data_IF_050210871651
#
_entry.id   IF_050210871651
#
_cell.length_a   1.000
_cell.length_b   1.000
_cell.length_c   1.000
_cell.angle_alpha   90.00
_cell.angle_beta   90.00
_cell.angle_gamma   90.00
#
_symmetry.space_group_name_H-M   'P 1'
#
loop_
_entity.id
_entity.type
_entity.pdbx_description
1 polymer ?
#
# COMPACT_ATOMS: atom_id res chain seq x y z
N UNK A 1 16.51 15.21 -3.22
CA UNK A 1 17.91 14.97 -3.74
C UNK A 1 18.68 15.60 -2.64
N UNK A 2 18.49 16.91 -2.27
CA UNK A 2 19.53 17.33 -0.94
C UNK A 2 19.43 16.40 0.37
N UNK A 3 18.82 15.80 0.22
CA UNK A 3 18.73 14.89 1.70
C UNK A 3 19.25 13.67 1.52
N UNK A 4 19.65 13.42 -0.13
CA UNK A 4 20.27 11.50 -0.36
C UNK A 4 21.56 12.58 -0.09
N UNK A 5 22.10 13.51 -0.71
CA UNK A 5 23.03 13.94 -0.89
C UNK A 5 24.29 13.86 0.42
N UNK A 6 23.11 14.20 2.08
CA UNK A 6 23.57 14.09 2.83
C UNK A 6 23.89 12.73 4.30
N UNK A 7 23.73 11.68 3.06
CA UNK A 7 23.60 10.53 3.88
C UNK A 7 25.24 10.02 3.61
N UNK A 8 25.51 9.67 4.62
CA UNK A 8 27.24 9.23 4.47
C UNK A 8 27.22 7.65 4.89
N UNK A 9 28.51 7.16 4.52
CA UNK A 9 28.70 5.95 4.99
C UNK A 9 28.11 5.48 6.68
N UNK A 10 28.70 6.09 7.61
CA UNK A 10 28.49 6.41 9.17
C UNK A 10 26.65 6.18 9.38
N UNK A 11 26.03 7.34 8.89
CA UNK A 11 24.69 7.11 8.62
C UNK A 11 24.14 5.68 8.41
N UNK A 12 24.52 4.86 7.65
CA UNK A 12 24.27 3.63 7.07
C UNK A 12 24.81 2.83 7.95
N UNK A 13 25.68 2.92 8.12
CA UNK A 13 26.22 1.58 9.15
C UNK A 13 25.24 1.96 10.95
N UNK A 14 25.04 3.07 11.15
CA UNK A 14 24.31 3.18 12.21
C UNK A 14 23.07 2.60 12.39
N UNK A 15 22.22 2.62 10.87
CA UNK A 15 20.87 2.09 10.70
C UNK A 15 21.00 0.68 10.12
N UNK A 16 22.33 -0.13 9.77
CA UNK A 16 22.75 -1.49 10.17
C UNK A 16 22.59 -2.13 11.38
N UNK A 17 23.62 -1.33 12.29
CA UNK A 17 23.77 -1.77 13.40
C UNK A 17 22.64 -1.91 14.28
N UNK A 18 21.95 -0.97 13.99
CA UNK A 18 20.45 -0.85 15.14
C UNK A 18 19.48 -1.75 14.85
N UNK A 19 19.13 -1.74 13.12
CA UNK A 19 17.45 -3.09 12.60
C UNK A 19 18.19 -3.97 12.10
N UNK A 20 19.41 -4.41 11.82
CA UNK A 20 19.53 -5.25 11.04
C UNK A 20 20.22 -6.87 12.10
N UNK A 21 19.77 -6.74 13.23
CA UNK A 21 19.83 -7.87 13.73
C UNK A 21 18.61 -8.83 14.20
N UNK A 22 19.41 -10.24 14.40
CA UNK A 22 18.16 -10.97 14.53
C UNK A 22 16.99 -11.12 14.70
N UNK A 23 17.12 -10.60 16.56
CA UNK A 23 15.95 -10.23 17.34
C UNK A 23 15.13 -9.27 16.52
N UNK A 24 15.58 -8.64 15.53
CA UNK A 24 14.71 -7.42 14.82
C UNK A 24 14.17 -8.09 12.96
N UNK A 25 14.42 -9.30 12.92
CA UNK A 25 14.31 -10.22 11.54
C UNK A 25 13.42 -11.07 11.65
N UNK A 26 12.84 -11.63 10.43
CA UNK A 26 12.32 -12.52 10.29
C UNK A 26 12.77 -13.31 8.83
N UNK A 27 13.14 -14.33 9.04
CA UNK A 27 13.74 -15.25 8.24
C UNK A 27 12.49 -16.25 7.47
N UNK A 28 11.97 -15.82 6.25
CA UNK A 28 11.09 -16.72 5.76
C UNK A 28 11.38 -17.65 4.16
N UNK A 29 10.95 -18.82 4.62
CA UNK A 29 11.47 -19.40 3.51
C UNK A 29 10.60 -20.60 2.65
N UNK A 30 9.97 -20.03 1.61
CA UNK A 30 9.13 -20.54 1.05
C UNK A 30 9.67 -21.53 -0.35
N UNK A 31 9.08 -22.80 -0.58
CA UNK A 31 9.71 -23.80 -1.72
C UNK A 31 9.58 -24.82 -1.71
N UNK A 32 10.14 -25.94 -2.31
CA UNK A 32 9.89 -27.71 -2.16
C UNK A 32 11.13 -27.91 -1.12
N UNK A 33 11.44 -27.21 -0.27
CA UNK A 33 12.35 -27.88 1.00
C UNK A 33 12.01 -28.35 2.04
N UNK A 34 12.85 -29.23 2.34
CA UNK A 34 12.36 -30.05 3.80
C UNK A 34 12.79 -29.03 5.13
N UNK A 35 11.35 -29.02 5.73
CA UNK A 35 11.66 -28.06 6.73
C UNK A 35 12.39 -28.49 8.10
N UNK A 36 12.38 -29.73 8.31
CA UNK A 36 13.55 -29.79 9.21
C UNK A 36 15.03 -29.57 8.76
N UNK A 37 15.23 -30.10 8.06
CA UNK A 37 16.69 -29.55 7.05
C UNK A 37 16.87 -28.43 7.07
N UNK A 38 16.23 -27.65 6.30
CA UNK A 38 16.27 -26.40 6.47
C UNK A 38 16.54 -25.39 7.56
N UNK A 39 15.51 -25.78 8.83
CA UNK A 39 15.83 -24.92 10.52
C UNK A 39 17.04 -25.90 10.52
N UNK A 40 17.59 -26.89 10.18
CA UNK A 40 19.08 -26.98 11.16
C UNK A 40 19.54 -26.61 10.43
N UNK A 41 19.80 -26.19 9.16
CA UNK A 41 20.64 -25.79 8.31
C UNK A 41 20.81 -24.16 8.77
N UNK A 42 19.58 -23.73 9.00
CA UNK A 42 19.36 -22.18 9.58
C UNK A 42 20.58 -22.16 10.86
N UNK A 43 20.06 -22.90 11.76
CA UNK A 43 20.73 -22.89 12.88
C UNK A 43 21.98 -23.13 13.08
N UNK A 44 22.37 -23.85 12.36
CA UNK A 44 23.92 -24.48 12.64
C UNK A 44 24.72 -23.25 11.90
N UNK A 45 24.40 -22.21 10.73
CA UNK A 45 24.44 -20.95 10.00
C UNK A 45 24.72 -19.87 11.52
N UNK A 46 23.86 -19.78 11.92
CA UNK A 46 23.44 -18.54 12.98
C UNK A 46 24.56 -18.96 14.02
N UNK A 47 24.40 -20.38 14.64
CA UNK A 47 25.16 -20.58 15.89
C UNK A 47 26.92 -20.59 15.57
N UNK A 48 27.54 -20.07 14.38
CA UNK A 48 28.54 -19.66 13.85
C UNK A 48 29.25 -18.31 13.93
N UNK A 49 27.61 -17.28 14.85
CA UNK A 49 27.75 -15.82 14.37
C UNK A 49 27.56 -15.60 15.85
N UNK A 50 28.72 -13.89 15.85
CA UNK A 50 28.29 -13.76 17.62
C UNK A 50 27.48 -12.20 16.95
N UNK A 51 26.52 -12.24 17.78
CA UNK A 51 26.00 -10.92 17.51
C UNK A 51 25.92 -10.55 19.06
N UNK A 52 25.91 -8.81 19.09
CA UNK A 52 25.63 -7.71 20.15
C UNK A 52 24.72 -8.28 20.84
N UNK A 53 24.55 -7.75 22.45
CA UNK A 53 23.29 -7.79 22.96
C UNK A 53 22.15 -6.87 22.41
N UNK A 54 20.62 -7.67 22.11
CA UNK A 54 19.71 -6.49 21.46
C UNK A 54 19.55 -5.49 21.95
N UNK A 55 19.69 -4.28 21.40
CA UNK A 55 19.09 -3.38 22.37
C UNK A 55 17.06 -3.04 21.80
N UNK A 56 16.53 -2.51 22.66
CA UNK A 56 14.86 -2.46 22.46
C UNK A 56 15.10 -1.10 21.16
N UNK A 57 13.79 -1.29 19.84
CA UNK A 57 14.07 -0.32 19.02
C UNK A 57 13.26 0.59 19.25
N UNK A 58 12.91 1.40 20.17
CA UNK A 58 11.92 2.71 19.74
C UNK A 58 12.09 3.40 19.02
N UNK A 59 10.45 3.11 18.37
CA UNK A 59 9.67 3.88 17.20
C UNK A 59 9.19 4.73 18.02
N UNK A 60 9.59 5.96 17.34
CA UNK A 60 8.34 7.22 17.41
C UNK A 60 7.33 7.90 16.46
N UNK A 61 5.89 7.52 16.40
CA UNK A 61 5.11 7.77 15.78
C UNK A 61 4.37 9.49 15.56
N UNK A 62 4.66 10.32 15.20
CA UNK A 62 4.05 11.61 15.12
C UNK A 62 2.99 11.46 15.39
N UNK A 63 1.94 12.52 15.73
CA UNK A 63 0.32 12.14 15.97
C UNK A 63 -0.10 13.14 14.19
N UNK A 64 -0.52 12.14 13.61
CA UNK A 64 -1.42 12.50 12.35
C UNK A 64 -2.25 13.03 12.43
N UNK A 65 -2.40 14.73 12.17
CA UNK A 65 -3.46 15.90 12.06
C UNK A 65 -4.67 14.82 11.22
N UNK A 66 -5.68 14.79 11.37
CA UNK A 66 -7.51 14.70 10.77
C UNK A 66 -7.63 15.21 9.90
N UNK A 67 -6.78 16.55 9.68
CA UNK A 67 -6.94 17.69 8.70
C UNK A 67 -6.04 17.54 7.39
N UNK A 68 -5.59 17.32 6.07
CA UNK A 68 -5.01 17.69 5.28
C UNK A 68 -4.10 18.84 5.55
N UNK A 69 -2.81 19.33 5.85
CA UNK A 69 -1.77 19.89 5.55
C UNK A 69 -2.58 21.52 3.98
N UNK A 70 -2.36 20.88 2.86
CA UNK A 70 -2.35 21.16 1.62
C UNK A 70 -3.87 20.56 1.26
N UNK A 71 -4.64 21.37 0.78
CA UNK A 71 -5.97 20.71 0.11
C UNK A 71 -5.50 20.40 -1.60
N UNK A 72 -4.86 21.60 -2.13
CA UNK A 72 -4.49 21.14 -3.14
C UNK A 72 -3.31 21.75 -3.70
N UNK A 73 -2.29 21.24 -4.47
CA UNK A 73 -0.79 21.55 -4.69
C UNK A 73 -0.83 21.33 -6.22
N UNK A 74 -0.10 22.12 -6.93
CA UNK A 74 0.22 21.90 -8.14
C UNK A 74 1.70 22.19 -8.66
N UNK A 75 2.06 21.23 -9.32
CA UNK A 75 3.76 20.93 -9.43
C UNK A 75 3.74 21.43 -11.06
N UNK A 76 5.20 22.09 -11.40
CA UNK A 76 5.39 22.33 -13.06
C UNK A 76 6.43 21.09 -12.85
N UNK A 77 6.23 20.11 -14.31
CA UNK A 77 7.32 19.15 -13.98
C UNK A 77 7.43 18.76 -15.48
N UNK A 78 8.39 18.40 -15.97
CA UNK A 78 8.31 17.70 -17.60
C UNK A 78 7.98 16.22 -17.43
N UNK A 79 6.67 16.67 -18.22
CA UNK A 79 5.80 15.23 -18.04
C UNK A 79 5.05 15.15 -19.46
N UNK A 80 5.14 14.63 -20.60
CA UNK A 80 4.17 14.15 -21.32
C UNK A 80 2.46 14.69 -21.77
N UNK A 81 1.98 14.47 -20.39
CA UNK A 81 0.29 15.01 -20.02
C UNK A 81 0.36 15.38 -18.65
N UNK A 82 -0.45 15.89 -17.94
CA UNK A 82 -0.87 16.22 -17.15
C UNK A 82 -1.45 15.38 -16.09
N UNK A 83 -0.65 14.91 -14.77
CA UNK A 83 -1.15 13.67 -14.15
C UNK A 83 -1.89 14.12 -12.96
N UNK A 84 -2.92 13.72 -12.72
CA UNK A 84 -3.73 13.90 -11.42
C UNK A 84 -4.08 12.76 -10.63
N UNK A 85 -3.74 13.24 -9.48
CA UNK A 85 -4.01 12.26 -8.24
C UNK A 85 -4.98 13.08 -7.01
N UNK A 86 -6.08 12.18 -6.76
CA UNK A 86 -7.29 12.86 -5.53
C UNK A 86 -6.49 12.00 -4.68
N UNK A 87 -6.21 11.85 -3.15
CA UNK A 87 -6.13 11.93 -2.33
C UNK A 87 -7.22 11.86 -1.02
N UNK A 88 -7.59 10.95 -0.34
CA UNK A 88 -8.19 10.67 0.49
C UNK A 88 -8.24 10.15 2.23
N UNK A 89 -7.95 11.22 3.23
CA UNK A 89 -7.08 10.39 4.51
C UNK A 89 -8.41 9.92 5.17
N UNK A 90 -7.71 8.51 5.68
CA UNK A 90 -8.20 7.56 6.43
C UNK A 90 -8.69 8.30 7.97
N UNK A 91 -10.05 7.84 8.54
CA UNK A 91 -10.56 8.24 9.98
C UNK A 91 -9.99 7.30 10.84
N UNK A 92 -9.79 6.11 10.64
CA UNK A 92 -9.74 5.18 11.23
C UNK A 92 -8.40 4.35 10.61
N UNK A 93 -7.26 4.74 11.76
CA UNK A 93 -5.76 4.57 12.03
C UNK A 93 -5.06 4.06 12.92
N UNK A 94 -5.34 3.92 14.47
CA UNK A 94 -5.33 3.16 15.51
C UNK A 94 -6.29 1.79 15.45
N UNK A 95 -5.48 1.04 14.45
CA UNK A 95 -6.47 -0.06 14.59
C UNK A 95 -5.10 -1.26 14.17
N UNK A 96 -5.32 -2.62 14.66
CA UNK A 96 -3.52 -3.28 14.67
C UNK A 96 -4.36 -5.02 14.21
N UNK A 97 -3.60 -5.72 13.90
CA UNK A 97 -3.63 -6.97 13.98
C UNK A 97 -4.93 -7.31 12.65
N UNK A 98 -5.82 -8.58 13.52
CA UNK A 98 -7.08 -8.84 12.42
C UNK A 98 -8.33 -7.32 11.91
N UNK A 99 -8.55 -7.00 13.27
CA UNK A 99 -9.03 -5.15 12.96
C UNK A 99 -8.48 -4.63 11.90
N UNK A 100 -7.21 -4.57 11.61
CA UNK A 100 -6.58 -3.50 10.30
C UNK A 100 -6.71 -3.88 9.16
N UNK A 101 -6.64 -5.11 9.24
CA UNK A 101 -6.91 -5.81 7.91
C UNK A 101 -8.05 -6.57 7.63
N UNK A 102 -9.17 -6.53 8.35
CA UNK A 102 -10.82 -6.27 7.96
C UNK A 102 -11.36 -4.94 6.94
N UNK A 103 -10.08 -3.91 8.09
CA UNK A 103 -10.71 -2.16 7.61
C UNK A 103 -10.05 -2.38 6.50
N UNK A 104 -9.00 -2.38 6.30
CA UNK A 104 -8.23 -2.79 5.03
C UNK A 104 -8.95 -3.04 3.71
N UNK A 105 -9.14 -4.70 3.97
CA UNK A 105 -10.06 -5.01 2.75
C UNK A 105 -11.64 -4.82 2.74
N UNK A 106 -11.98 -4.23 3.35
CA UNK A 106 -13.40 -3.42 3.29
C UNK A 106 -13.53 -2.02 3.02
N UNK A 107 -12.29 -1.61 2.88
CA UNK A 107 -12.19 -0.22 2.16
C UNK A 107 -11.69 -0.13 0.59
N UNK A 108 -10.86 -1.46 0.51
CA UNK A 108 -10.57 -1.86 -0.93
C UNK A 108 -11.51 -2.15 -1.74
N UNK A 109 -12.18 -2.86 -1.35
CA UNK A 109 -13.46 -3.61 -1.66
C UNK A 109 -14.76 -2.52 -2.17
N UNK A 110 -14.81 -1.33 -1.19
CA UNK A 110 -15.44 -0.23 -1.35
C UNK A 110 -14.97 0.73 -2.70
N UNK A 111 -13.27 0.90 -2.44
CA UNK A 111 -12.80 1.71 -3.55
C UNK A 111 -12.84 1.00 -5.34
N UNK A 112 -12.90 -0.83 -5.01
CA UNK A 112 -13.08 -1.43 -6.32
C UNK A 112 -14.58 -1.22 -6.94
N UNK A 113 -15.70 -1.27 -6.10
CA UNK A 113 -16.80 -0.70 -6.35
C UNK A 113 -17.10 0.24 -6.84
N UNK A 114 -16.64 1.70 -6.38
CA UNK A 114 -16.53 2.88 -6.90
C UNK A 114 -15.58 2.83 -7.94
N UNK A 115 -14.58 2.79 -8.16
CA UNK A 115 -13.70 3.27 -9.17
C UNK A 115 -13.01 2.15 -9.96
N UNK A 116 -13.41 0.86 -9.89
CA UNK A 116 -12.75 -0.75 -10.83
C UNK A 116 -13.53 -0.49 -12.39
N UNK A 117 -12.51 -0.66 -12.70
CA UNK A 117 -12.64 -0.69 -14.06
C UNK A 117 -14.72 -1.50 -14.36
N UNK A 118 -14.88 -1.95 -13.78
CA UNK A 118 -16.58 -2.70 -13.70
C UNK A 118 -17.61 -1.58 -12.74
N UNK A 119 -16.81 -0.66 -12.87
CA UNK A 119 -17.62 0.66 -12.18
C UNK A 119 -18.71 1.79 -13.36
N UNK A 120 -19.68 2.28 -12.88
CA UNK A 120 -20.00 3.11 -14.09
C UNK A 120 -19.06 4.19 -13.86
N UNK A 121 -18.60 4.69 -12.93
CA UNK A 121 -17.86 5.65 -12.33
C UNK A 121 -16.56 5.68 -13.70
N UNK A 122 -16.12 4.18 -13.79
CA UNK A 122 -14.76 4.40 -14.52
C UNK A 122 -15.56 4.24 -16.36
N UNK A 123 -16.72 3.59 -16.59
CA UNK A 123 -17.03 3.82 -18.19
C UNK A 123 -17.10 5.07 -18.33
N UNK A 124 -18.28 6.34 -17.21
CA UNK A 124 -18.13 7.58 -17.68
C UNK A 124 -17.22 8.52 -18.06
N UNK A 125 -16.15 8.11 -16.65
CA UNK A 125 -14.91 8.75 -17.45
C UNK A 125 -13.23 8.38 -18.41
N UNK A 126 -14.05 6.99 -18.90
CA UNK A 126 -13.23 6.74 -19.91
C UNK A 126 -14.02 7.18 -21.27
N UNK A 127 -15.67 6.86 -21.28
CA UNK A 127 -15.83 7.51 -22.33
C UNK A 127 -16.01 9.04 -22.86
N UNK A 128 -15.56 9.68 -21.64
CA UNK A 128 -15.31 11.11 -21.44
C UNK A 128 -14.04 11.69 -21.83
N UNK A 129 -12.89 10.58 -21.92
CA UNK A 129 -11.69 10.89 -22.20
C UNK A 129 -10.88 11.36 -21.43
N UNK A 130 -11.77 11.26 -20.42
CA UNK A 130 -10.31 11.82 -18.64
C UNK A 130 -9.48 10.98 -18.04
N UNK A 131 -9.58 9.75 -18.55
CA UNK A 131 -8.37 8.69 -18.32
C UNK A 131 -7.58 8.09 -19.48
N UNK A 132 -6.55 7.52 -18.96
CA UNK A 132 -6.08 6.45 -19.78
C UNK A 132 -5.46 5.32 -19.09
N UNK A 133 -4.63 4.41 -19.82
CA UNK A 133 -3.95 2.93 -19.12
C UNK A 133 -3.15 3.21 -17.46
N UNK A 134 -3.13 4.49 -17.48
CA UNK A 134 -2.44 4.98 -16.34
C UNK A 134 -3.00 5.15 -15.36
N UNK A 135 -4.29 4.74 -15.48
CA UNK A 135 -5.75 4.94 -14.35
C UNK A 135 -5.62 4.09 -13.51
N UNK A 136 -5.48 4.49 -11.90
CA UNK A 136 -4.75 3.48 -11.21
C UNK A 136 -5.95 4.23 -9.63
N UNK A 137 -5.75 3.11 -8.66
CA UNK A 137 -6.62 3.63 -7.43
C UNK A 137 -6.05 2.58 -6.51
N UNK A 138 -5.91 2.77 -4.87
CA UNK A 138 -4.92 2.58 -4.44
C UNK A 138 -5.30 2.35 -2.55
N UNK A 139 -5.00 2.31 -1.72
CA UNK A 139 -4.90 2.38 -0.36
C UNK A 139 -3.98 2.16 0.42
N UNK A 140 -3.83 2.83 1.36
CA UNK A 140 -2.76 2.33 2.49
C UNK A 140 -3.17 2.38 3.66
N UNK A 141 -2.60 1.85 4.81
CA UNK A 141 -3.30 1.73 5.92
C UNK A 141 -2.17 1.21 6.66
N UNK A 142 -1.68 2.08 7.44
CA UNK A 142 -0.19 1.85 8.35
C UNK A 142 -0.65 2.25 9.62
N UNK A 143 0.00 2.00 10.59
CA UNK A 143 -0.32 2.60 12.15
C UNK A 143 -0.19 3.80 12.08
N UNK A 144 -1.22 4.56 12.59
CA UNK A 144 -1.40 5.93 12.75
C UNK A 144 -1.51 6.42 11.78
N UNK A 145 -1.74 6.15 10.47
CA UNK A 145 -2.30 7.08 9.42
C UNK A 145 -2.63 5.80 8.03
N UNK A 146 -3.14 6.68 7.18
CA UNK A 146 -3.85 5.60 6.40
C UNK A 146 -4.42 6.71 5.34
N UNK A 147 -5.05 6.08 3.54
CA UNK A 147 -5.19 7.11 2.62
C UNK A 147 -5.56 6.18 1.33
N UNK A 148 -6.97 6.69 0.76
CA UNK A 148 -6.76 6.34 -0.82
C UNK A 148 -6.33 7.61 -1.35
N UNK A 149 -5.74 6.88 -2.43
CA UNK A 149 -5.60 7.67 -3.91
C UNK A 149 -5.91 7.17 -5.28
N UNK A 150 -6.80 8.12 -6.10
CA UNK A 150 -7.27 7.86 -7.20
C UNK A 150 -6.67 8.75 -8.44
N UNK A 151 -5.79 8.35 -9.12
CA UNK A 151 -5.51 9.01 -10.35
C UNK A 151 -5.23 8.39 -11.89
N UNK A 152 -4.53 9.15 -12.74
CA UNK A 152 -4.62 9.65 -13.75
C UNK A 152 -4.08 10.33 -14.97
N UNK A 153 -3.25 10.22 -16.03
CA UNK A 153 -2.69 10.92 -16.78
C UNK A 153 -4.15 11.31 -17.72
N UNK A 154 -4.45 12.94 -17.46
CA UNK A 154 -5.36 13.71 -18.28
C UNK A 154 -5.41 14.90 -18.80
N UNK A 155 -5.55 14.91 -20.23
CA UNK A 155 -5.94 16.25 -20.85
C UNK A 155 -6.58 17.27 -20.19
N UNK A 156 -7.49 16.74 -19.19
CA UNK A 156 -8.47 17.38 -18.37
C UNK A 156 -8.21 17.55 -17.20
N UNK A 157 -7.46 17.90 -16.30
CA UNK A 157 -6.65 17.37 -15.31
C UNK A 157 -8.18 18.05 -14.05
N UNK A 158 -8.63 19.27 -14.06
CA UNK A 158 -9.75 19.55 -12.99
C UNK A 158 -10.74 18.79 -13.33
N UNK A 159 -11.11 18.41 -14.41
CA UNK A 159 -12.79 17.60 -14.48
C UNK A 159 -12.97 16.14 -13.94
N UNK A 160 -11.20 15.98 -14.12
CA UNK A 160 -11.34 14.29 -13.31
C UNK A 160 -10.97 14.48 -11.93
N UNK A 161 -10.40 15.64 -11.64
CA UNK A 161 -10.06 15.51 -9.96
C UNK A 161 -11.59 15.80 -9.18
N UNK A 162 -12.09 16.87 -9.91
CA UNK A 162 -14.24 17.37 -10.00
C UNK A 162 -14.46 15.76 -9.42
N UNK A 163 -14.20 15.06 -10.87
CA UNK A 163 -15.17 14.09 -11.02
C UNK A 163 -15.09 12.78 -9.79
N UNK A 164 -13.70 12.27 -9.33
CA UNK A 164 -13.49 11.99 -8.48
C UNK A 164 -13.74 11.61 -6.93
N UNK A 165 -13.55 13.20 -6.81
CA UNK A 165 -14.14 13.76 -5.53
C UNK A 165 -15.97 13.49 -5.52
N UNK A 166 -16.47 13.60 -6.29
CA UNK A 166 -18.01 13.85 -6.67
C UNK A 166 -18.34 12.57 -6.48
N UNK A 167 -17.62 11.62 -7.02
CA UNK A 167 -18.14 9.93 -7.22
C UNK A 167 -17.74 9.81 -5.64
N UNK A 168 -16.73 9.86 -5.04
CA UNK A 168 -16.22 9.38 -3.30
C UNK A 168 -17.44 10.35 -2.03
N UNK A 169 -17.45 11.47 -2.96
CA UNK A 169 -18.57 12.10 -2.06
C UNK A 169 -20.50 11.67 -1.70
N UNK A 170 -20.68 10.48 -2.70
CA UNK A 170 -21.73 10.17 -3.35
C UNK A 170 -22.08 8.68 -3.14
N UNK A 171 -20.75 8.30 -2.12
CA UNK A 171 -20.51 6.64 -3.07
C UNK A 171 -21.99 5.93 -2.13
N UNK A 172 -22.39 5.43 -2.93
CA UNK A 172 -22.85 4.51 -2.73
C UNK A 172 -23.36 2.65 -2.99
N UNK A 173 -23.30 1.67 -2.28
CA UNK A 173 -22.85 0.49 -2.56
C UNK A 173 -24.38 -0.42 -2.64
N UNK A 174 -24.05 -1.12 -3.65
CA UNK A 174 -24.98 -1.84 -3.94
C UNK A 174 -24.91 -3.50 -3.19
N UNK A 175 -25.35 -4.10 -3.09
CA UNK A 175 -24.68 -5.72 -2.17
C UNK A 175 -24.01 -6.38 -3.70
N UNK A 176 -24.71 -6.38 -4.42
CA UNK A 176 -24.36 -7.51 -5.66
C UNK A 176 -22.86 -6.85 -6.01
N UNK A 177 -22.75 -5.65 -6.58
CA UNK A 177 -21.57 -5.59 -6.15
C UNK A 177 -20.22 -5.49 -5.63
N UNK A 178 -20.63 -5.27 -4.39
CA UNK A 178 -20.06 -5.61 -3.28
C UNK A 178 -19.64 -7.71 -3.33
N UNK A 179 -20.79 -8.30 -3.51
CA UNK A 179 -20.26 -9.41 -3.61
C UNK A 179 -19.91 -9.87 -4.65
N UNK A 180 -19.90 -9.15 -6.26
CA UNK A 180 -19.16 -9.55 -7.12
C UNK A 180 -17.67 -9.40 -6.68
N UNK A 181 -17.49 -8.33 -6.34
CA UNK A 181 -15.87 -7.57 -6.11
C UNK A 181 -15.20 -8.72 -5.02
N UNK A 182 -16.24 -8.88 -4.02
CA UNK A 182 -15.32 -10.54 -2.63
C UNK A 182 -15.02 -11.17 -3.55
N UNK A 183 -15.84 -11.85 -4.66
CA UNK A 183 -15.68 -13.55 -5.41
C UNK A 183 -14.44 -12.73 -6.25
N UNK A 184 -14.23 -11.59 -6.69
CA UNK A 184 -12.94 -11.43 -7.73
C UNK A 184 -12.05 -11.61 -6.90
N UNK A 185 -11.79 -11.12 -5.95
CA UNK A 185 -10.90 -10.98 -4.75
C UNK A 185 -10.46 -12.18 -4.32
N UNK A 186 -10.98 -12.91 -4.37
CA UNK A 186 -11.29 -14.18 -3.33
C UNK A 186 -10.31 -15.37 -4.48
N UNK A 187 -11.20 -15.22 -5.76
CA UNK A 187 -10.77 -15.90 -7.16
C UNK A 187 -8.95 -15.93 -7.58
N UNK A 188 -8.77 -14.30 -7.33
CA UNK A 188 -7.40 -13.92 -7.80
C UNK A 188 -6.80 -14.37 -6.55
N UNK A 189 -6.98 -14.22 -5.04
CA UNK A 189 -5.95 -14.70 -4.06
C UNK A 189 -5.85 -16.28 -4.10
N UNK A 190 -6.78 -16.80 -4.78
CA UNK A 190 -6.71 -18.57 -4.65
C UNK A 190 -5.33 -18.63 -6.03
N UNK A 191 -6.17 -18.07 -6.93
CA UNK A 191 -5.28 -18.35 -8.06
C UNK A 191 -3.61 -17.75 -7.98
N UNK A 192 -3.34 -17.00 -6.92
CA UNK A 192 -1.91 -16.29 -6.52
C UNK A 192 -1.47 -16.91 -5.63
N UNK A 193 -1.84 -17.67 -5.12
CA UNK A 193 -1.49 -19.05 -4.20
C UNK A 193 -0.28 -19.87 -4.98
N UNK A 194 -0.66 -20.14 -6.05
CA UNK A 194 0.21 -20.65 -7.22
C UNK A 194 1.81 -20.31 -7.64
N UNK A 195 1.91 -18.78 -6.56
CA UNK A 195 3.11 -18.18 -6.87
C UNK A 195 3.99 -18.16 -5.44
N UNK A 196 5.07 -18.54 -5.55
CA UNK A 196 6.17 -18.66 -4.53
C UNK A 196 6.16 -17.35 -3.76
N UNK A 197 6.92 -16.47 -4.98
CA UNK A 197 6.94 -14.95 -4.38
C UNK A 197 5.54 -14.73 -3.80
N UNK A 198 4.70 -14.54 -3.99
CA UNK A 198 2.81 -14.27 -3.79
C UNK A 198 2.89 -14.44 -2.25
N UNK A 199 2.98 -16.27 -2.05
CA UNK A 199 3.00 -16.12 -0.74
C UNK A 199 3.89 -15.91 0.66
N UNK A 200 5.28 -15.70 -0.38
CA UNK A 200 5.99 -15.31 0.42
C UNK A 200 6.21 -13.51 1.10
N UNK A 201 5.38 -12.67 0.15
CA UNK A 201 5.15 -11.44 0.07
C UNK A 201 3.38 -10.82 0.97
N UNK A 202 2.83 -12.55 1.47
CA UNK A 202 1.62 -12.26 2.06
C UNK A 202 1.80 -12.87 3.49
N UNK A 203 3.17 -12.58 3.86
CA UNK A 203 3.52 -13.40 5.28
C UNK A 203 3.43 -12.03 5.93
#
# INVERSE_FOLDING_TARGET
>A
IESIDKITAEHLYTCYNTFYHPSNMLLFVVGAVNPEEMIQFIKENQDKKEFKEAEEIERHFEDEPTEVATKARELKMDVQKPKVYVGFKAKQTDLSGEEMLKHELSVQIGLECLFGRASDFYTKVYEAGLIDESYAYDFSLEKGFGFAIVGSDSAKPDQLAESIIEEMNKAQFNEEAIERVKRKKIGFYLRALNSIEFIANQF
#
